data_IF_290621047101
#
_entry.id   IF_290621047101
#
_cell.length_a   1.000
_cell.length_b   1.000
_cell.length_c   1.000
_cell.angle_alpha   90.00
_cell.angle_beta   90.00
_cell.angle_gamma   90.00
#
_symmetry.space_group_name_H-M   'P 1'
#
loop_
_entity.id
_entity.type
_entity.pdbx_description
1 polymer ?
#
# COMPACT_ATOMS: atom_id res chain seq x y z
N UNK A 1 -4.67 22.56 -8.87
CA UNK A 1 -4.52 22.08 -7.15
C UNK A 1 -5.37 21.55 -6.73
N UNK A 2 -5.96 20.08 -6.84
CA UNK A 2 -6.75 19.25 -6.50
C UNK A 2 -5.66 19.14 -4.88
N UNK A 3 -6.79 19.56 -4.15
CA UNK A 3 -6.08 19.48 -2.38
C UNK A 3 -7.09 19.46 -1.42
N UNK A 4 -7.60 18.28 -0.35
CA UNK A 4 -8.15 17.94 0.58
C UNK A 4 -9.63 17.50 0.43
N UNK A 5 -9.67 16.11 0.60
CA UNK A 5 -10.74 15.49 0.30
C UNK A 5 -11.66 15.42 1.58
N UNK A 6 -13.03 16.27 1.30
CA UNK A 6 -14.00 17.03 2.84
C UNK A 6 -14.90 15.85 2.88
N UNK A 7 -14.68 14.92 3.13
CA UNK A 7 -15.77 13.90 3.13
C UNK A 7 -17.03 14.22 4.41
N UNK A 8 -16.67 14.73 5.09
CA UNK A 8 -17.58 15.09 5.91
C UNK A 8 -18.08 16.09 5.69
N UNK A 9 -17.88 16.95 5.03
CA UNK A 9 -19.02 18.37 4.25
C UNK A 9 -19.89 18.06 3.15
N UNK A 10 -21.34 18.55 3.76
CA UNK A 10 -22.10 18.15 3.10
C UNK A 10 -22.90 19.16 1.97
N UNK A 11 -22.14 20.97 2.50
CA UNK A 11 -22.40 22.02 2.26
C UNK A 11 -21.46 22.97 1.70
N UNK A 12 -22.19 23.36 0.30
CA UNK A 12 -20.76 24.36 -0.13
C UNK A 12 -21.60 25.51 -0.56
N UNK A 13 -20.70 26.72 0.24
CA UNK A 13 -21.75 27.96 -0.15
C UNK A 13 -20.56 28.79 -1.24
N UNK A 14 -21.19 28.87 -2.07
CA UNK A 14 -20.74 29.88 -3.33
C UNK A 14 -20.98 31.33 -3.16
N UNK A 15 -20.19 31.93 -2.76
CA UNK A 15 -20.30 33.03 -2.05
C UNK A 15 -20.23 34.85 -3.40
N UNK A 16 -19.62 33.45 -4.43
CA UNK A 16 -19.00 34.33 -5.73
C UNK A 16 -19.21 33.30 -6.71
N UNK A 17 -19.40 33.43 -8.13
CA UNK A 17 -19.81 32.53 -9.15
C UNK A 17 -18.68 33.05 -10.14
N UNK A 18 -17.21 32.50 -10.66
CA UNK A 18 -16.56 32.40 -11.86
C UNK A 18 -17.56 32.43 -12.96
N UNK A 19 -16.26 33.29 -13.85
CA UNK A 19 -17.13 33.28 -15.10
C UNK A 19 -16.85 31.69 -16.14
N UNK A 20 -15.67 31.44 -15.69
CA UNK A 20 -15.83 29.96 -16.63
C UNK A 20 -16.17 28.77 -15.74
N UNK A 21 -17.15 28.52 -16.35
CA UNK A 21 -17.81 26.72 -16.14
C UNK A 21 -17.06 26.06 -15.53
N UNK A 22 -16.00 25.91 -16.42
CA UNK A 22 -14.32 24.22 -15.56
C UNK A 22 -14.30 25.00 -14.04
N UNK A 23 -14.25 26.25 -14.20
CA UNK A 23 -13.52 26.84 -12.26
C UNK A 23 -14.57 26.46 -11.28
N UNK A 24 -15.96 26.51 -11.95
CA UNK A 24 -17.13 25.91 -11.11
C UNK A 24 -17.32 24.66 -10.66
N UNK A 25 -17.19 23.64 -11.59
CA UNK A 25 -17.04 22.46 -11.54
C UNK A 25 -15.55 21.99 -10.88
N UNK A 26 -14.62 22.97 -11.23
CA UNK A 26 -13.39 22.87 -10.02
C UNK A 26 -13.79 22.94 -8.49
N UNK A 27 -14.50 23.76 -8.78
CA UNK A 27 -14.80 24.10 -6.95
C UNK A 27 -15.98 23.23 -6.37
N UNK A 28 -16.72 22.94 -6.96
CA UNK A 28 -18.06 21.73 -6.90
C UNK A 28 -17.30 20.22 -6.82
N UNK A 29 -16.44 19.78 -7.77
CA UNK A 29 -15.94 18.78 -7.67
C UNK A 29 -14.26 18.54 -6.43
N UNK A 30 -14.40 19.59 -5.40
CA UNK A 30 -13.49 19.39 -4.57
C UNK A 30 -14.45 19.02 -3.29
N UNK A 31 -15.65 18.85 -3.11
CA UNK A 31 -16.62 18.06 -2.65
C UNK A 31 -17.57 17.06 -3.27
N UNK A 32 -17.91 17.58 -4.71
CA UNK A 32 -18.20 16.03 -5.51
C UNK A 32 -17.63 15.09 -5.64
N UNK A 33 -17.09 14.03 -5.03
CA UNK A 33 -16.44 12.85 -5.16
C UNK A 33 -17.18 11.90 -4.23
N UNK A 34 -16.30 10.61 -4.80
CA UNK A 34 -16.97 9.09 -4.73
C UNK A 34 -16.00 8.88 -3.08
N UNK A 35 -17.29 8.67 -2.15
CA UNK A 35 -16.91 8.50 -0.84
C UNK A 35 -17.73 9.49 -0.08
N UNK A 36 -18.43 10.19 -0.58
CA UNK A 36 -19.38 11.35 -0.13
C UNK A 36 -20.79 10.12 0.97
N UNK A 37 -20.73 10.31 1.91
CA UNK A 37 -21.99 10.09 2.75
C UNK A 37 -23.31 10.98 2.48
N UNK A 38 -23.99 11.65 2.10
CA UNK A 38 -24.89 12.77 1.71
C UNK A 38 -24.76 13.18 0.81
N UNK A 39 -25.74 13.50 0.15
CA UNK A 39 -25.66 14.52 -0.80
C UNK A 39 -25.51 16.28 -1.17
N UNK A 40 -24.72 16.77 -1.74
CA UNK A 40 -24.23 17.73 -1.74
C UNK A 40 -25.44 18.66 -1.98
N UNK A 41 -25.71 19.90 -1.01
CA UNK A 41 -26.15 20.79 -1.09
C UNK A 41 -25.38 22.19 -1.48
N UNK A 42 -26.02 22.86 -2.48
CA UNK A 42 -25.20 23.63 -2.91
C UNK A 42 -25.90 24.96 -2.63
N UNK A 43 -25.20 26.21 -2.08
CA UNK A 43 -26.04 27.70 -1.64
C UNK A 43 -25.36 28.56 -2.23
N UNK A 44 -25.93 29.53 -3.09
CA UNK A 44 -25.28 30.04 -4.31
C UNK A 44 -25.60 31.74 -3.69
N UNK A 45 -25.62 32.48 -2.49
CA UNK A 45 -26.46 33.92 -2.40
C UNK A 45 -25.95 34.28 -3.91
N UNK A 46 -26.90 35.28 -4.08
CA UNK A 46 -26.87 36.36 -5.11
C UNK A 46 -27.62 37.86 -5.16
N UNK A 47 -27.47 39.09 -5.40
CA UNK A 47 -27.86 40.53 -4.98
C UNK A 47 -28.59 40.40 -5.93
N UNK A 48 -30.44 40.70 -5.60
CA UNK A 48 -31.19 40.82 -6.53
C UNK A 48 -30.72 42.11 -7.46
N UNK A 49 -30.77 41.99 -8.55
CA UNK A 49 -30.33 42.80 -9.87
C UNK A 49 -29.03 42.72 -10.54
N UNK A 50 -28.31 42.10 -10.12
CA UNK A 50 -26.79 42.39 -10.26
C UNK A 50 -26.21 41.26 -10.92
N UNK A 51 -25.25 41.55 -11.87
CA UNK A 51 -24.49 40.11 -12.43
C UNK A 51 -24.23 39.24 -11.83
N UNK A 52 -24.49 39.05 -10.84
CA UNK A 52 -24.16 37.72 -9.77
C UNK A 52 -25.46 36.97 -10.28
N UNK A 53 -26.96 37.62 -10.06
CA UNK A 53 -27.90 36.67 -10.60
C UNK A 53 -28.40 36.28 -11.68
N UNK A 54 -27.76 37.25 -13.16
CA UNK A 54 -27.32 36.83 -14.36
C UNK A 54 -26.43 35.33 -14.38
N UNK A 55 -25.34 35.19 -13.65
CA UNK A 55 -24.50 34.22 -13.97
C UNK A 55 -24.96 33.50 -13.16
N UNK A 56 -26.20 33.20 -12.13
CA UNK A 56 -26.38 32.05 -11.11
C UNK A 56 -27.67 31.97 -11.77
N UNK A 57 -28.53 32.29 -12.61
CA UNK A 57 -29.53 31.77 -13.09
C UNK A 57 -29.28 31.14 -14.71
N UNK A 58 -28.12 31.46 -15.30
CA UNK A 58 -27.38 30.88 -16.70
C UNK A 58 -26.28 30.04 -16.10
N UNK A 59 -26.17 29.58 -15.24
CA UNK A 59 -25.58 28.17 -14.32
C UNK A 59 -26.20 27.31 -14.16
N UNK A 60 -28.00 27.79 -13.27
CA UNK A 60 -28.96 27.02 -13.04
C UNK A 60 -29.70 26.14 -14.42
N UNK A 61 -30.14 27.33 -14.62
CA UNK A 61 -31.08 27.47 -15.55
C UNK A 61 -30.73 27.16 -17.06
N UNK A 62 -29.66 27.40 -17.59
CA UNK A 62 -29.08 27.00 -18.36
C UNK A 62 -28.18 25.76 -19.00
N UNK A 63 -27.42 25.69 -18.01
CA UNK A 63 -26.27 24.91 -17.63
C UNK A 63 -26.73 23.78 -17.18
N UNK A 64 -27.72 23.82 -16.07
CA UNK A 64 -27.60 22.76 -14.69
C UNK A 64 -26.53 22.32 -14.17
N UNK A 65 -25.10 23.55 -13.95
CA UNK A 65 -23.80 23.17 -13.64
C UNK A 65 -24.23 22.99 -12.18
N UNK A 66 -24.84 23.03 -11.31
CA UNK A 66 -24.92 22.64 -9.88
C UNK A 66 -25.56 21.64 -9.72
N UNK A 67 -26.41 21.27 -10.38
CA UNK A 67 -26.80 19.71 -10.17
C UNK A 67 -26.52 18.58 -10.89
N UNK A 68 -25.60 18.71 -11.94
CA UNK A 68 -25.36 18.42 -13.04
C UNK A 68 -23.83 18.37 -13.56
N UNK A 69 -23.16 17.51 -13.82
CA UNK A 69 -21.38 17.04 -14.29
C UNK A 69 -21.59 17.84 -15.84
N UNK A 70 -20.37 19.23 -15.87
CA UNK A 70 -20.54 19.78 -17.15
C UNK A 70 -19.23 19.06 -18.05
N UNK A 71 -20.05 18.60 -19.52
CA UNK A 71 -19.07 17.82 -20.68
C UNK A 71 -19.03 19.37 -21.17
N UNK A 72 -17.55 19.45 -21.88
CA UNK A 72 -17.23 20.31 -22.92
C UNK A 72 -17.29 21.72 -22.18
N UNK A 73 -17.12 21.91 -20.57
CA UNK A 73 -17.25 23.32 -20.46
C UNK A 73 -16.28 24.84 -20.74
N UNK A 74 -15.85 24.45 -21.85
CA UNK A 74 -14.04 25.13 -22.19
C UNK A 74 -14.99 25.70 -23.83
N UNK A 75 -15.62 24.72 -23.94
CA UNK A 75 -16.39 24.89 -25.21
C UNK A 75 -18.07 26.04 -25.44
N UNK A 76 -18.68 25.52 -24.27
CA UNK A 76 -19.48 26.32 -23.65
C UNK A 76 -19.32 27.36 -23.80
N UNK A 77 -17.86 27.72 -22.49
CA UNK A 77 -17.52 28.99 -22.20
C UNK A 77 -17.15 29.92 -23.20
N UNK A 78 -16.46 29.07 -24.35
CA UNK A 78 -16.02 30.43 -25.37
C UNK A 78 -17.18 30.42 -26.57
N UNK A 79 -18.40 29.94 -26.29
CA UNK A 79 -18.97 30.31 -27.16
C UNK A 79 -20.24 31.78 -27.03
N UNK A 80 -20.28 31.59 -24.87
CA UNK A 80 -21.20 32.32 -24.87
C UNK A 80 -21.08 33.84 -23.88
N UNK A 81 -19.81 33.42 -23.51
CA UNK A 81 -18.69 34.23 -22.63
C UNK A 81 -19.20 35.67 -23.36
N UNK A 82 -18.62 36.44 -24.46
CA UNK A 82 -18.81 37.56 -24.91
C UNK A 82 -20.65 38.33 -24.58
N UNK A 83 -21.60 37.56 -24.99
CA UNK A 83 -22.82 37.64 -24.65
C UNK A 83 -23.14 37.63 -23.52
N UNK A 84 -22.85 36.89 -22.41
CA UNK A 84 -22.92 36.84 -21.06
C UNK A 84 -22.04 38.36 -20.64
N UNK A 85 -20.91 39.09 -21.00
CA UNK A 85 -20.16 39.57 -20.22
C UNK A 85 -21.31 40.90 -20.67
N UNK A 86 -21.30 41.19 -22.04
CA UNK A 86 -22.68 42.05 -22.29
C UNK A 86 -23.33 42.35 -21.98
N UNK A 87 -24.33 41.33 -21.45
CA UNK A 87 -25.37 41.32 -20.68
C UNK A 87 -25.16 41.82 -19.21
N UNK A 88 -24.31 41.49 -18.56
CA UNK A 88 -24.20 41.74 -17.47
C UNK A 88 -23.57 43.51 -17.74
N UNK A 89 -22.79 43.84 -18.15
CA UNK A 89 -22.42 45.17 -18.18
C UNK A 89 -23.64 46.00 -18.60
N UNK A 90 -24.86 45.88 -19.50
CA UNK A 90 -25.79 46.39 -19.56
C UNK A 90 -26.78 46.41 -18.47
N UNK A 91 -26.92 45.85 -17.59
CA UNK A 91 -27.68 46.54 -16.62
C UNK A 91 -29.05 46.04 -16.53
N UNK A 92 -29.29 45.61 -17.75
CA UNK A 92 -31.28 44.92 -17.59
C UNK A 92 -31.25 43.88 -18.80
N UNK A 93 -30.47 42.70 -18.07
CA UNK A 93 -30.43 41.30 -18.82
C UNK A 93 -31.51 40.73 -18.65
N UNK A 94 -32.96 41.20 -17.95
CA UNK A 94 -33.92 40.17 -17.27
C UNK A 94 -34.96 39.79 -18.85
N UNK A 95 -35.09 40.70 -19.85
CA UNK A 95 -35.91 40.58 -21.19
C UNK A 95 -34.87 39.08 -22.18
N UNK A 96 -33.57 39.85 -21.87
CA UNK A 96 -32.94 38.88 -22.69
C UNK A 96 -31.95 37.65 -22.38
N UNK A 97 -32.19 37.72 -21.17
CA UNK A 97 -32.11 36.31 -20.22
C UNK A 97 -32.80 34.85 -21.06
N UNK A 98 -34.36 35.24 -21.00
CA UNK A 98 -34.91 33.29 -21.60
C UNK A 98 -34.24 33.59 -23.15
N UNK A 99 -33.92 33.92 -23.84
CA UNK A 99 -33.20 33.83 -24.97
C UNK A 99 -32.19 33.19 -25.23
N UNK A 100 -31.54 33.81 -24.17
CA UNK A 100 -30.01 33.06 -23.88
C UNK A 100 -30.22 31.77 -23.60
N UNK A 101 -31.03 31.40 -22.63
CA UNK A 101 -31.48 30.47 -21.98
C UNK A 101 -31.71 29.20 -22.79
N UNK A 102 -32.65 29.14 -23.72
CA UNK A 102 -32.77 28.55 -24.70
C UNK A 102 -31.35 28.34 -25.74
N UNK A 103 -30.57 29.07 -26.26
CA UNK A 103 -29.78 28.47 -27.09
C UNK A 103 -28.63 28.34 -25.88
N UNK A 104 -28.32 28.66 -25.18
CA UNK A 104 -27.61 27.58 -24.19
C UNK A 104 -28.11 26.19 -23.78
N UNK A 105 -29.06 25.65 -23.83
CA UNK A 105 -29.69 24.94 -23.70
C UNK A 105 -29.61 23.63 -25.36
N UNK A 106 -30.09 24.58 -26.16
CA UNK A 106 -30.11 23.80 -27.36
C UNK A 106 -28.43 23.69 -28.03
N UNK A 107 -27.38 24.98 -27.25
CA UNK A 107 -26.31 24.27 -27.80
C UNK A 107 -25.71 23.24 -27.05
N UNK A 108 -25.58 23.16 -25.95
CA UNK A 108 -25.81 22.31 -24.79
C UNK A 108 -25.87 20.60 -25.42
N UNK A 109 -27.14 20.53 -25.47
CA UNK A 109 -27.92 19.58 -25.95
C UNK A 109 -27.19 18.88 -27.27
N UNK A 110 -27.13 19.66 -28.12
CA UNK A 110 -26.33 19.52 -29.46
C UNK A 110 -24.57 19.02 -29.23
N UNK A 111 -23.67 19.59 -28.40
CA UNK A 111 -22.89 19.39 -27.56
C UNK A 111 -22.28 18.14 -27.21
N UNK A 112 -23.49 17.31 -26.33
CA UNK A 112 -23.51 16.40 -25.46
C UNK A 112 -23.77 15.25 -26.19
N UNK A 113 -24.63 15.16 -27.86
CA UNK A 113 -25.13 14.54 -28.45
C UNK A 113 -23.83 14.08 -29.36
N UNK A 114 -22.57 15.59 -29.66
CA UNK A 114 -21.83 14.99 -30.40
C UNK A 114 -20.35 14.56 -29.46
N UNK A 115 -20.47 14.43 -28.18
CA UNK A 115 -19.37 13.83 -27.24
C UNK A 115 -19.50 12.51 -27.18
N UNK A 116 -21.08 12.36 -26.92
CA UNK A 116 -21.49 11.16 -26.80
C UNK A 116 -21.40 9.99 -28.07
N UNK A 117 -21.43 10.85 -29.20
CA UNK A 117 -21.38 9.81 -30.15
C UNK A 117 -19.85 9.73 -30.35
N UNK A 118 -18.80 10.55 -29.81
CA UNK A 118 -17.62 10.30 -29.84
C UNK A 118 -16.82 9.09 -28.75
N UNK A 119 -18.12 8.80 -28.27
CA UNK A 119 -17.24 7.95 -26.91
C UNK A 119 -17.19 6.43 -27.20
N UNK A 120 -16.43 5.96 -26.93
CA UNK A 120 -16.13 4.71 -27.55
C UNK A 120 -16.21 3.68 -26.24
N UNK A 121 -17.15 3.63 -26.38
CA UNK A 121 -18.36 2.54 -25.08
C UNK A 121 -17.27 1.31 -24.87
N UNK A 122 -16.58 0.47 -25.52
CA UNK A 122 -15.97 -0.52 -25.68
C UNK A 122 -14.84 -0.14 -24.60
N UNK A 123 -14.04 0.94 -24.76
CA UNK A 123 -13.23 1.42 -23.94
C UNK A 123 -13.40 1.68 -22.56
N UNK A 124 -14.77 2.13 -22.57
CA UNK A 124 -15.58 2.28 -21.13
C UNK A 124 -15.25 0.95 -20.78
N UNK A 125 -16.23 0.29 -21.43
CA UNK A 125 -16.66 -1.29 -20.23
C UNK A 125 -15.52 -2.26 -20.49
N UNK A 126 -14.15 -1.68 -21.46
CA UNK A 126 -13.11 -2.69 -20.97
C UNK A 126 -11.94 -1.36 -19.60
N UNK A 127 -12.47 -0.05 -19.10
CA UNK A 127 -11.62 0.65 -18.52
C UNK A 127 -11.93 0.24 -17.17
N UNK A 128 -13.05 -0.39 -16.53
CA UNK A 128 -13.43 -0.86 -15.48
C UNK A 128 -13.98 -1.89 -15.02
N UNK A 129 -13.61 -3.10 -14.64
CA UNK A 129 -14.18 -4.25 -14.56
C UNK A 129 -15.19 -4.00 -12.82
N UNK A 130 -16.37 -4.18 -12.77
CA UNK A 130 -17.03 -3.44 -11.16
C UNK A 130 -16.66 -5.20 -10.46
N UNK A 131 -16.93 -6.14 -11.37
CA UNK A 131 -16.68 -6.97 -9.89
C UNK A 131 -15.28 -7.45 -9.61
N UNK A 132 -14.23 -7.26 -10.23
CA UNK A 132 -12.80 -7.12 -10.13
C UNK A 132 -12.90 -5.77 -8.98
N UNK A 133 -12.96 -4.87 -9.50
CA UNK A 133 -12.55 -3.87 -8.38
C UNK A 133 -13.36 -3.65 -7.14
N UNK A 134 -14.87 -4.21 -7.02
CA UNK A 134 -15.37 -4.58 -5.82
C UNK A 134 -14.18 -5.58 -5.26
N UNK A 135 -14.13 -6.61 -5.53
CA UNK A 135 -13.00 -8.16 -4.65
C UNK A 135 -11.47 -7.05 -4.41
N UNK A 136 -11.64 -6.35 -4.82
CA UNK A 136 -9.97 -5.61 -4.66
C UNK A 136 -10.13 -4.90 -3.69
N UNK A 137 -11.36 -4.07 -3.87
CA UNK A 137 -11.48 -3.05 -1.92
C UNK A 137 -11.97 -3.85 -0.94
N UNK A 138 -12.51 -4.72 -1.22
CA UNK A 138 -12.57 -6.22 -0.28
C UNK A 138 -11.49 -6.38 0.78
N UNK A 139 -11.07 -7.05 -0.37
CA UNK A 139 -9.14 -7.45 0.28
C UNK A 139 -8.48 -5.95 0.78
N UNK A 140 -8.60 -5.43 0.09
CA UNK A 140 -7.74 -4.17 0.95
C UNK A 140 -8.44 -3.28 1.90
N UNK A 141 -9.62 -3.38 2.23
CA UNK A 141 -10.45 -2.81 3.40
C UNK A 141 -10.11 -4.52 4.55
N UNK A 142 -9.85 -5.65 3.89
CA UNK A 142 -9.76 -6.61 4.74
C UNK A 142 -8.35 -6.40 5.33
N UNK A 143 -7.39 -6.01 4.64
CA UNK A 143 -5.99 -5.86 5.02
C UNK A 143 -6.09 -4.54 6.00
N UNK A 144 -6.51 -3.35 5.38
CA UNK A 144 -6.39 -2.24 6.74
C UNK A 144 -7.24 -2.59 8.52
N UNK A 145 -7.48 -3.68 8.09
CA UNK A 145 -7.97 -4.09 9.43
C UNK A 145 -7.35 -4.67 10.51
N UNK A 146 -6.12 -5.42 9.59
CA UNK A 146 -5.51 -5.86 10.57
C UNK A 146 -4.54 -5.60 11.20
N UNK A 147 -4.09 -5.49 12.32
CA UNK A 147 -3.79 -5.33 13.43
C UNK A 147 -2.07 -5.95 13.88
N UNK A 148 -1.48 -6.39 13.20
CA UNK A 148 -0.23 -7.05 12.59
C UNK A 148 0.96 -5.87 12.23
N UNK A 149 0.46 -5.40 11.76
CA UNK A 149 1.31 -3.47 11.56
C UNK A 149 1.34 -3.29 12.72
N UNK A 150 0.46 -2.58 13.24
CA UNK A 150 0.48 -1.84 14.42
C UNK A 150 1.29 -2.36 15.10
N UNK A 151 0.79 -3.93 16.11
CA UNK A 151 1.52 -4.37 17.33
C UNK A 151 2.77 -4.85 16.58
N UNK A 152 2.93 -4.80 15.32
CA UNK A 152 4.95 -5.09 14.90
C UNK A 152 5.70 -3.58 15.30
N UNK A 153 4.74 -2.39 14.63
CA UNK A 153 5.28 -1.30 14.49
C UNK A 153 5.61 -0.91 16.24
N UNK A 154 4.53 -0.81 16.98
CA UNK A 154 4.98 -0.47 18.47
C UNK A 154 5.94 -1.04 19.01
N UNK A 155 6.08 -2.64 18.62
CA UNK A 155 7.71 -3.31 19.02
C UNK A 155 9.09 -3.11 18.51
N UNK A 156 8.24 -2.63 17.70
CA UNK A 156 10.13 -1.76 16.82
C UNK A 156 10.42 -0.80 17.22
N UNK A 157 9.25 0.47 17.36
CA UNK A 157 9.46 1.31 18.21
C UNK A 157 9.64 1.69 19.41
N UNK A 158 9.29 0.75 20.57
CA UNK A 158 10.12 0.35 21.97
C UNK A 158 11.54 -0.40 21.60
N UNK A 159 11.48 -1.49 20.19
CA UNK A 159 13.22 -1.74 20.14
C UNK A 159 14.43 -0.71 20.03
N UNK A 160 13.29 0.31 19.34
CA UNK A 160 14.63 1.50 19.20
C UNK A 160 14.47 2.67 20.05
N UNK A 161 13.83 2.11 20.90
CA UNK A 161 13.55 3.43 21.65
C UNK A 161 12.27 4.85 21.60
N UNK A 162 12.00 4.43 20.64
CA UNK A 162 10.82 5.29 20.16
C UNK A 162 10.02 5.33 21.32
N UNK A 163 9.62 6.55 22.10
CA UNK A 163 8.70 6.67 22.82
C UNK A 163 7.25 6.92 22.01
N UNK A 164 6.20 6.04 22.44
CA UNK A 164 4.75 5.66 22.03
C UNK A 164 3.79 6.40 22.69
N UNK A 165 3.30 7.57 22.80
CA UNK A 165 1.92 7.98 23.46
C UNK A 165 0.60 7.46 23.02
N UNK A 166 -0.41 6.78 23.46
CA UNK A 166 -1.59 6.80 23.41
C UNK A 166 -2.49 7.61 23.11
N UNK A 167 -3.36 8.09 22.10
CA UNK A 167 -4.27 9.32 21.57
C UNK A 167 -5.06 8.68 21.42
N UNK A 168 -5.47 7.90 20.66
CA UNK A 168 -6.96 7.26 20.27
C UNK A 168 -6.42 6.04 20.04
N UNK A 169 -7.81 5.27 19.85
CA UNK A 169 -7.47 3.75 19.10
C UNK A 169 -7.22 3.96 17.72
N UNK A 170 -5.74 3.40 17.97
CA UNK A 170 -5.16 3.28 16.55
C UNK A 170 -4.54 4.55 16.31
N UNK A 171 -3.93 5.33 17.13
CA UNK A 171 -3.67 6.91 16.93
C UNK A 171 -2.81 7.12 17.86
N UNK A 172 -1.64 7.24 17.18
CA UNK A 172 -0.34 7.45 18.28
C UNK A 172 0.41 8.77 18.31
N UNK A 173 1.06 9.52 19.39
CA UNK A 173 1.95 9.98 18.99
C UNK A 173 3.52 9.69 19.38
N UNK A 174 4.24 9.73 18.35
CA UNK A 174 5.73 9.14 18.47
C UNK A 174 7.26 10.15 18.63
N UNK A 175 7.84 9.85 19.67
CA UNK A 175 8.72 11.15 19.91
C UNK A 175 9.96 10.15 20.38
N UNK A 176 11.06 11.07 20.09
CA UNK A 176 12.46 10.65 19.85
C UNK A 176 13.09 10.31 21.25
N UNK A 177 12.49 10.43 22.01
CA UNK A 177 13.23 11.21 23.54
C UNK A 177 14.06 10.06 24.13
N UNK A 178 14.24 8.80 23.96
CA UNK A 178 14.94 7.62 24.17
C UNK A 178 15.60 6.69 23.19
N UNK A 179 15.83 7.70 21.92
CA UNK A 179 16.97 6.01 21.14
C UNK A 179 18.02 5.72 21.63
N UNK A 180 18.30 4.89 21.44
CA UNK A 180 19.29 4.10 22.25
C UNK A 180 20.68 3.85 21.05
N UNK A 181 20.48 4.38 20.36
CA UNK A 181 21.64 4.76 19.38
C UNK A 181 21.67 6.32 18.80
N UNK A 182 22.75 7.30 18.25
CA UNK A 182 23.30 8.35 17.76
C UNK A 182 22.58 8.53 16.49
N UNK A 183 21.70 7.80 16.10
CA UNK A 183 21.17 7.43 14.94
C UNK A 183 19.49 7.68 15.22
N UNK A 184 19.01 8.91 14.11
CA UNK A 184 17.73 9.28 14.02
C UNK A 184 17.02 8.00 13.60
N UNK A 185 15.59 7.75 14.15
CA UNK A 185 14.52 6.63 13.82
C UNK A 185 14.19 7.12 12.03
N UNK A 186 13.64 5.99 11.32
CA UNK A 186 13.84 6.70 9.83
C UNK A 186 12.45 7.54 9.82
N UNK A 187 12.73 8.57 9.26
CA UNK A 187 10.71 9.38 8.80
C UNK A 187 10.59 9.92 9.62
N UNK A 188 11.11 9.89 11.29
CA UNK A 188 10.72 10.27 12.40
C UNK A 188 10.98 11.73 12.73
N UNK A 189 10.53 12.82 12.78
CA UNK A 189 11.20 14.36 12.67
C UNK A 189 11.44 14.26 14.31
N UNK A 190 12.17 15.15 14.75
CA UNK A 190 13.00 15.72 16.13
C UNK A 190 11.70 16.20 17.30
N UNK A 191 10.65 17.07 17.00
CA UNK A 191 9.50 17.78 16.96
C UNK A 191 8.29 16.31 17.39
N UNK A 192 8.75 15.07 17.09
CA UNK A 192 7.92 13.75 17.17
C UNK A 192 6.63 14.27 15.87
N UNK A 193 6.13 12.74 15.41
CA UNK A 193 4.73 13.21 15.04
C UNK A 193 3.46 11.87 15.40
N UNK A 194 2.42 12.52 15.11
CA UNK A 194 1.08 11.81 15.31
C UNK A 194 1.39 10.79 14.10
N UNK A 195 0.76 9.85 14.22
CA UNK A 195 0.09 8.64 13.24
C UNK A 195 -0.86 7.96 13.71
N UNK A 196 -1.32 7.50 12.52
CA UNK A 196 -2.78 6.52 12.29
C UNK A 196 -2.53 5.17 11.55
N UNK A 197 -3.08 3.97 12.27
CA UNK A 197 -3.19 2.79 11.08
C UNK A 197 -5.00 3.04 10.70
N UNK A 198 -5.85 3.83 10.53
CA UNK A 198 -6.72 3.92 10.40
C UNK A 198 -7.01 4.85 9.00
N UNK A 199 -7.55 4.36 7.84
CA UNK A 199 -7.56 4.95 6.67
C UNK A 199 -8.68 5.84 6.77
N UNK A 200 -10.18 5.81 7.34
CA UNK A 200 -10.88 6.82 7.31
C UNK A 200 -10.32 8.07 8.26
N UNK A 201 -9.40 7.98 9.08
CA UNK A 201 -8.81 9.01 9.85
C UNK A 201 -7.77 9.53 8.97
N UNK A 202 -6.67 8.96 8.66
CA UNK A 202 -6.46 9.04 7.50
C UNK A 202 -6.70 10.52 6.82
N UNK A 203 -7.42 10.16 6.45
CA UNK A 203 -8.48 10.76 5.13
C UNK A 203 -9.02 12.14 5.73
N UNK A 204 -9.44 11.95 6.88
CA UNK A 204 -10.51 13.02 7.76
C UNK A 204 -9.20 14.24 8.35
N UNK A 205 -7.83 13.65 8.39
CA UNK A 205 -7.25 14.41 9.03
C UNK A 205 -5.41 14.15 8.48
N UNK A 206 -5.74 14.86 7.26
CA UNK A 206 -3.70 15.04 6.80
C UNK A 206 -2.61 15.56 7.74
N UNK A 207 -2.88 16.10 8.99
CA UNK A 207 -1.94 15.59 9.57
C UNK A 207 -1.15 14.64 10.26
N UNK A 208 -2.18 13.27 10.10
CA UNK A 208 -1.65 12.00 10.70
C UNK A 208 -0.91 11.37 9.64
N UNK A 209 -0.10 10.55 10.29
CA UNK A 209 0.88 10.25 9.21
C UNK A 209 0.17 8.80 9.24
N UNK A 210 -0.19 8.44 8.11
CA UNK A 210 -1.02 7.11 7.57
C UNK A 210 -0.04 5.78 7.52
N UNK A 211 0.09 4.79 8.67
CA UNK A 211 0.91 4.07 8.24
C UNK A 211 0.35 3.10 7.51
N UNK A 212 1.21 2.23 6.44
CA UNK A 212 1.10 1.07 5.52
C UNK A 212 2.10 -0.11 6.07
N UNK A 213 2.34 -0.92 5.32
CA UNK A 213 3.73 -2.09 5.08
C UNK A 213 4.43 -0.80 4.27
N UNK A 214 4.10 -0.19 3.16
CA UNK A 214 4.66 0.06 2.10
C UNK A 214 4.98 1.59 2.76
N UNK A 215 4.79 2.39 4.00
CA UNK A 215 5.06 3.35 4.25
C UNK A 215 6.28 3.85 4.35
N UNK A 216 7.66 4.71 3.73
CA UNK A 216 8.73 4.71 3.95
C UNK A 216 9.92 4.77 4.86
N UNK A 217 8.84 4.94 6.21
CA UNK A 217 9.14 4.71 7.44
C UNK A 217 9.27 3.35 8.02
N UNK A 218 8.57 2.44 7.60
CA UNK A 218 7.79 1.22 7.91
C UNK A 218 8.84 0.54 7.17
N UNK A 219 9.47 0.63 5.85
CA UNK A 219 10.36 0.11 5.41
C UNK A 219 11.32 0.48 5.57
N UNK A 220 11.81 1.72 5.63
CA UNK A 220 13.34 1.77 5.97
C UNK A 220 13.64 1.46 7.96
N UNK A 221 12.40 1.51 8.26
CA UNK A 221 12.90 0.94 10.21
C UNK A 221 12.53 -0.70 9.93
N UNK A 222 12.44 -1.32 8.81
CA UNK A 222 12.26 -3.03 8.68
C UNK A 222 13.74 -3.05 8.33
N UNK A 223 14.37 -2.39 6.97
CA UNK A 223 15.73 -2.77 6.90
C UNK A 223 16.85 -1.92 7.96
N UNK A 224 16.72 -0.94 8.68
CA UNK A 224 17.45 -0.85 9.31
C UNK A 224 17.28 -1.91 10.58
N UNK A 225 16.07 -2.90 11.18
CA UNK A 225 16.35 -3.69 12.05
C UNK A 225 16.78 -4.92 12.08
N UNK A 226 16.51 -5.52 10.32
CA UNK A 226 17.60 -6.54 9.72
C UNK A 226 18.61 -6.74 9.30
N UNK A 227 19.01 -5.01 9.63
CA UNK A 227 20.85 -4.92 8.71
C UNK A 227 21.52 -5.11 10.37
N UNK A 228 21.01 -5.20 11.25
CA UNK A 228 21.30 -5.05 12.92
C UNK A 228 21.86 -6.78 13.10
N UNK A 229 23.21 -6.43 13.85
CA UNK A 229 23.71 -8.00 14.07
C UNK A 229 23.19 -8.26 15.39
N UNK A 230 22.14 -7.06 16.28
CA UNK A 230 21.60 -7.75 17.53
C UNK A 230 20.32 -8.70 17.02
N UNK A 231 20.80 -9.87 17.48
CA UNK A 231 19.43 -11.08 17.93
C UNK A 231 19.92 -12.37 16.71
N UNK A 232 21.25 -11.83 16.23
CA UNK A 232 21.92 -12.88 15.77
C UNK A 232 22.55 -14.09 16.36
N UNK A 233 22.61 -13.78 17.67
CA UNK A 233 23.34 -15.06 18.32
C UNK A 233 22.17 -15.03 19.71
N UNK A 234 21.79 -15.93 20.41
CA UNK A 234 21.22 -15.76 21.87
C UNK A 234 21.82 -17.23 21.94
N UNK A 235 21.49 -17.28 23.67
CA UNK A 235 21.49 -18.67 24.30
C UNK A 235 20.31 -18.38 25.69
N UNK A 236 19.62 -19.50 25.26
CA UNK A 236 18.14 -19.19 25.93
C UNK A 236 17.71 -20.94 26.63
N UNK A 237 16.97 -20.52 27.70
CA UNK A 237 16.51 -21.59 28.56
C UNK A 237 15.32 -21.49 28.20
N UNK A 238 14.50 -22.77 27.30
CA UNK A 238 12.85 -23.30 28.18
C UNK A 238 12.85 -24.46 28.98
N UNK A 239 11.83 -23.65 29.92
CA UNK A 239 11.31 -24.63 30.93
C UNK A 239 10.28 -25.51 30.39
N UNK A 240 9.74 -26.88 30.61
CA UNK A 240 8.69 -27.43 30.46
C UNK A 240 9.24 -28.65 29.39
N UNK A 241 10.34 -28.26 28.88
CA UNK A 241 10.76 -29.46 28.33
C UNK A 241 10.68 -30.92 28.72
N UNK A 242 10.36 -32.27 28.12
CA UNK A 242 10.28 -33.43 29.08
C UNK A 242 11.21 -34.00 29.33
N UNK A 243 12.57 -33.84 28.57
CA UNK A 243 13.55 -33.64 28.77
C UNK A 243 14.33 -32.69 28.80
N UNK A 244 15.75 -32.98 29.39
CA UNK A 244 17.06 -32.35 28.98
C UNK A 244 17.62 -32.24 28.27
N UNK A 245 17.72 -31.20 27.18
CA UNK A 245 18.29 -31.62 25.65
C UNK A 245 18.93 -30.06 25.63
N UNK A 246 20.07 -29.90 24.65
CA UNK A 246 20.79 -29.20 24.09
C UNK A 246 20.56 -28.81 23.18
N UNK A 247 20.00 -28.50 22.07
CA UNK A 247 19.56 -27.84 20.85
C UNK A 247 19.72 -26.75 19.84
N UNK A 248 20.28 -26.77 19.18
CA UNK A 248 20.55 -25.41 18.02
C UNK A 248 19.52 -25.41 17.40
N UNK A 249 19.15 -24.04 17.39
CA UNK A 249 17.82 -23.35 16.34
C UNK A 249 18.79 -22.33 15.51
N UNK A 250 18.47 -22.38 14.25
CA UNK A 250 19.11 -21.58 13.41
C UNK A 250 18.10 -21.26 12.52
N UNK A 251 18.13 -19.99 12.32
CA UNK A 251 17.27 -19.55 10.50
C UNK A 251 18.20 -18.97 9.64
N UNK A 252 17.92 -19.98 8.53
CA UNK A 252 18.65 -19.32 7.54
C UNK A 252 17.19 -18.19 6.51
N UNK A 253 18.64 -17.72 5.73
CA UNK A 253 17.16 -16.71 4.71
C UNK A 253 17.62 -17.49 3.62
N UNK A 254 16.65 -17.73 2.69
CA UNK A 254 16.86 -17.88 1.17
C UNK A 254 16.49 -16.71 0.43
N UNK A 255 17.46 -16.19 -0.14
CA UNK A 255 17.32 -15.25 -1.03
C UNK A 255 17.74 -15.30 -2.24
N UNK A 256 16.50 -14.65 -3.21
CA UNK A 256 16.93 -14.43 -4.39
C UNK A 256 17.94 -13.18 -4.94
N UNK A 257 19.16 -13.16 -5.32
CA UNK A 257 19.87 -12.17 -6.00
C UNK A 257 19.60 -11.75 -7.61
N UNK A 258 18.51 -11.14 -8.02
CA UNK A 258 18.37 -10.77 -9.44
C UNK A 258 18.28 -9.56 -9.45
N UNK A 259 18.21 -8.72 -10.93
CA UNK A 259 18.16 -7.63 -11.00
C UNK A 259 17.02 -7.14 -10.68
N UNK A 260 16.95 -5.36 -10.08
CA UNK A 260 15.25 -4.90 -9.99
C UNK A 260 14.16 -5.21 -10.82
N UNK A 261 14.82 -4.95 -11.60
CA UNK A 261 13.64 -5.31 -13.20
C UNK A 261 13.18 -6.29 -13.03
N UNK A 262 13.72 -7.34 -12.66
CA UNK A 262 12.97 -8.46 -12.87
C UNK A 262 11.93 -8.83 -12.04
N UNK A 263 11.86 -7.96 -10.36
CA UNK A 263 10.93 -7.87 -9.61
C UNK A 263 10.58 -9.78 -8.82
N UNK A 264 11.69 -10.02 -8.40
CA UNK A 264 12.06 -12.07 -8.10
C UNK A 264 11.27 -11.78 -6.45
N UNK A 265 11.45 -10.65 -6.36
CA UNK A 265 10.50 -10.66 -4.58
C UNK A 265 9.06 -11.34 -4.66
N UNK A 266 8.36 -10.93 -5.91
CA UNK A 266 6.97 -11.15 -6.05
C UNK A 266 6.69 -13.01 -6.51
N UNK A 267 7.86 -13.65 -6.42
CA UNK A 267 7.60 -15.14 -6.15
C UNK A 267 8.54 -15.85 -5.22
N UNK A 268 9.76 -15.27 -4.69
CA UNK A 268 10.51 -15.87 -3.87
C UNK A 268 11.03 -14.58 -3.05
N UNK A 269 10.11 -13.92 -1.93
CA UNK A 269 10.92 -12.62 -1.46
C UNK A 269 12.20 -13.33 -0.11
N UNK A 270 12.90 -12.82 0.54
CA UNK A 270 13.58 -13.30 1.61
C UNK A 270 12.74 -14.15 2.15
N UNK A 271 12.80 -15.15 2.54
CA UNK A 271 12.35 -16.31 2.99
C UNK A 271 13.11 -17.15 4.19
N UNK A 272 12.89 -16.85 5.47
CA UNK A 272 13.34 -17.61 6.54
C UNK A 272 12.83 -19.14 6.76
N UNK A 273 14.00 -19.73 6.38
CA UNK A 273 13.87 -21.35 6.86
C UNK A 273 14.30 -21.57 8.21
N UNK A 274 13.69 -21.40 9.40
CA UNK A 274 13.78 -22.00 10.55
C UNK A 274 14.45 -23.56 10.72
N UNK A 275 15.51 -24.16 11.58
CA UNK A 275 15.49 -25.70 11.27
C UNK A 275 16.00 -25.36 12.94
N UNK A 276 15.70 -26.24 13.97
CA UNK A 276 16.00 -26.79 15.47
C UNK A 276 16.41 -28.33 15.02
N UNK A 277 17.94 -27.88 15.47
CA UNK A 277 18.23 -29.65 16.02
C UNK A 277 18.73 -29.81 17.48
N UNK A 278 19.28 -31.12 17.40
CA UNK A 278 19.62 -32.02 18.45
C UNK A 278 21.18 -31.70 18.33
N UNK A 279 22.15 -32.59 19.45
CA UNK A 279 23.50 -32.88 19.45
C UNK A 279 23.51 -34.06 18.21
N UNK A 280 22.59 -34.66 18.01
CA UNK A 280 23.39 -35.97 17.27
C UNK A 280 22.84 -35.66 15.90
N UNK A 281 22.29 -34.32 15.53
CA UNK A 281 22.14 -33.43 13.93
C UNK A 281 20.42 -33.81 13.53
N UNK A 282 19.98 -34.33 14.28
CA UNK A 282 18.42 -34.88 14.02
C UNK A 282 17.41 -33.62 13.93
N UNK A 283 16.70 -33.68 13.16
CA UNK A 283 15.72 -32.49 12.93
C UNK A 283 14.73 -32.23 14.32
N UNK A 284 14.35 -31.75 14.80
CA UNK A 284 13.14 -31.36 16.06
C UNK A 284 12.27 -29.69 15.88
N UNK A 285 12.78 -29.14 14.59
CA UNK A 285 11.76 -28.24 14.08
C UNK A 285 9.90 -28.32 14.82
N UNK A 286 9.49 -29.46 14.38
CA UNK A 286 8.50 -30.04 14.99
C UNK A 286 8.05 -30.38 16.25
N UNK A 287 9.28 -30.34 17.06
CA UNK A 287 8.97 -30.71 18.34
C UNK A 287 8.41 -29.88 18.93
N UNK A 288 7.97 -30.72 21.00
CA UNK A 288 7.40 -29.62 21.86
C UNK A 288 8.11 -28.70 21.82
N UNK A 289 9.30 -28.62 22.14
CA UNK A 289 10.55 -27.48 22.04
C UNK A 289 10.22 -27.02 21.43
N UNK A 290 10.61 -27.13 20.17
CA UNK A 290 10.59 -26.34 18.94
C UNK A 290 9.12 -25.03 18.62
N UNK A 291 8.04 -25.50 19.35
CA UNK A 291 6.75 -25.32 19.46
C UNK A 291 6.60 -24.22 20.80
N UNK A 292 7.46 -24.24 21.38
CA UNK A 292 7.53 -23.57 22.62
C UNK A 292 8.93 -22.47 22.28
N UNK A 293 9.94 -22.55 21.99
CA UNK A 293 10.20 -21.28 21.11
C UNK A 293 9.27 -20.59 20.12
N UNK A 294 8.72 -20.98 19.74
CA UNK A 294 8.24 -20.04 18.36
C UNK A 294 7.00 -19.40 19.45
N UNK A 295 6.37 -19.75 20.30
CA UNK A 295 5.70 -18.77 21.18
C UNK A 295 6.63 -17.78 22.18
N UNK A 296 7.51 -17.75 22.26
CA UNK A 296 8.39 -16.59 22.84
C UNK A 296 8.45 -17.10 24.41
N UNK A 297 8.07 -18.48 24.98
CA UNK A 297 8.12 -18.85 26.26
C UNK A 297 9.57 -19.37 26.64
N UNK A 298 10.52 -18.68 25.81
CA UNK A 298 12.33 -18.60 26.01
C UNK A 298 12.96 -17.42 27.57
N UNK A 299 13.65 -17.80 28.19
CA UNK A 299 14.11 -16.75 28.82
C UNK A 299 15.63 -17.31 28.91
N UNK A 300 16.41 -15.56 28.97
CA UNK A 300 18.27 -16.01 29.11
C UNK A 300 18.61 -17.57 29.35
N UNK A 301 19.52 -18.04 29.07
CA UNK A 301 20.08 -18.87 29.58
C UNK A 301 21.25 -18.73 30.28
N UNK A 302 21.36 -19.61 31.14
CA UNK A 302 22.54 -19.61 32.60
C UNK A 302 24.25 -19.50 31.86
N UNK A 303 24.13 -18.20 31.95
CA UNK A 303 25.88 -17.66 31.82
C UNK A 303 26.87 -18.72 32.10
N UNK A 304 26.89 -19.30 33.51
CA UNK A 304 27.71 -20.36 33.98
C UNK A 304 27.64 -21.63 32.89
N UNK A 305 27.12 -21.66 32.97
CA UNK A 305 26.30 -23.06 31.71
C UNK A 305 27.40 -23.02 30.78
N UNK A 306 27.70 -21.61 29.70
CA UNK A 306 28.16 -21.18 28.66
C UNK A 306 29.53 -21.37 29.38
N UNK A 307 29.82 -20.86 30.20
CA UNK A 307 31.42 -21.02 30.50
C UNK A 307 32.00 -22.35 31.25
N UNK A 308 31.23 -22.98 32.20
CA UNK A 308 31.72 -24.11 32.83
C UNK A 308 31.43 -25.68 31.15
N UNK A 309 30.57 -25.13 29.92
CA UNK A 309 30.95 -25.95 29.10
C UNK A 309 31.02 -25.63 27.90
N UNK A 310 32.24 -24.41 27.86
CA UNK A 310 33.00 -23.94 26.99
C UNK A 310 33.71 -24.47 26.02
N UNK A 311 34.54 -25.58 26.35
CA UNK A 311 35.30 -26.53 25.40
C UNK A 311 34.51 -27.41 24.72
N UNK A 312 33.29 -28.46 25.11
CA UNK A 312 32.53 -29.14 24.58
C UNK A 312 31.62 -28.58 23.35
N UNK A 313 31.10 -27.39 23.88
CA UNK A 313 30.44 -26.41 23.22
C UNK A 313 31.09 -25.75 21.86
N UNK A 314 32.15 -25.68 21.91
CA UNK A 314 32.99 -25.10 21.06
C UNK A 314 33.29 -26.53 20.08
N UNK A 315 33.34 -27.16 20.52
CA UNK A 315 33.65 -28.97 19.31
C UNK A 315 32.68 -29.10 19.13
N UNK A 316 31.25 -29.04 19.46
CA UNK A 316 30.59 -29.66 18.87
C UNK A 316 29.09 -28.88 18.23
N UNK A 317 28.70 -27.74 18.80
CA UNK A 317 27.86 -26.70 18.19
C UNK A 317 28.25 -26.27 16.57
N UNK A 318 29.70 -26.09 15.90
CA UNK A 318 30.03 -26.61 14.49
C UNK A 318 29.60 -27.34 13.77
N UNK A 319 29.46 -28.37 14.62
CA UNK A 319 29.11 -29.95 14.10
C UNK A 319 27.59 -29.86 13.57
N UNK A 320 26.79 -29.42 14.54
CA UNK A 320 25.31 -29.12 14.82
C UNK A 320 25.02 -28.21 13.57
N UNK A 321 25.64 -27.16 13.37
CA UNK A 321 25.37 -25.68 12.72
C UNK A 321 25.27 -26.54 11.32
N UNK A 322 26.16 -27.22 10.96
CA UNK A 322 26.53 -27.81 10.02
C UNK A 322 25.51 -28.83 9.54
N UNK A 323 24.97 -29.78 10.53
CA UNK A 323 23.60 -30.59 10.12
C UNK A 323 22.49 -29.64 9.89
N UNK A 324 22.00 -28.40 10.88
CA UNK A 324 21.03 -27.30 10.91
C UNK A 324 21.53 -27.38 9.22
N UNK A 325 21.88 -26.70 8.84
CA UNK A 325 22.43 -25.85 7.40
C UNK A 325 22.11 -27.14 6.44
N UNK A 326 22.63 -27.89 6.26
CA UNK A 326 22.27 -28.76 5.24
C UNK A 326 20.89 -29.83 5.34
N UNK A 327 20.03 -29.60 6.75
CA UNK A 327 18.44 -29.81 6.62
C UNK A 327 17.63 -28.61 5.97
N UNK A 328 18.24 -26.90 6.12
CA UNK A 328 17.61 -26.17 5.65
C UNK A 328 17.59 -26.07 4.48
N UNK A 329 19.04 -26.38 3.66
CA UNK A 329 19.48 -26.54 2.49
C UNK A 329 18.33 -27.35 1.25
N UNK A 330 18.18 -28.49 1.94
CA UNK A 330 17.11 -29.32 1.43
C UNK A 330 15.83 -28.34 1.52
N UNK A 331 15.22 -28.40 2.44
CA UNK A 331 13.68 -27.04 2.50
C UNK A 331 13.58 -26.01 1.52
N UNK A 332 15.03 -25.47 1.23
CA UNK A 332 15.02 -24.53 0.90
C UNK A 332 15.11 -24.98 -1.12
N UNK A 333 15.58 -26.12 -1.72
CA UNK A 333 15.37 -27.16 -2.58
C UNK A 333 13.51 -26.96 -2.99
N UNK A 334 13.10 -27.92 -2.03
CA UNK A 334 11.85 -27.42 -2.54
C UNK A 334 10.86 -26.19 -2.08
N UNK A 335 11.40 -25.18 -1.52
CA UNK A 335 10.80 -23.60 -1.56
C UNK A 335 11.43 -23.12 -2.98
N UNK A 336 12.28 -23.17 -3.62
CA UNK A 336 13.23 -22.97 -5.01
C UNK A 336 11.97 -23.29 -6.14
N UNK A 337 12.12 -25.06 -5.86
CA UNK A 337 11.15 -25.43 -7.12
C UNK A 337 9.46 -24.95 -7.15
N UNK A 338 9.10 -24.95 -5.79
CA UNK A 338 7.70 -24.00 -5.58
C UNK A 338 7.12 -22.58 -6.25
N UNK A 339 9.09 -21.99 -5.92
CA UNK A 339 8.24 -20.26 -6.38
C UNK A 339 8.63 -20.42 -7.97
N UNK A 340 9.52 -21.28 -8.46
CA UNK A 340 10.13 -21.29 -9.62
C UNK A 340 8.53 -21.93 -10.77
N UNK A 341 7.84 -22.75 -9.75
CA UNK A 341 6.56 -23.17 -10.78
C UNK A 341 5.48 -22.47 -10.69
N UNK A 342 5.11 -21.66 -9.56
CA UNK A 342 4.53 -20.31 -9.42
C UNK A 342 4.79 -19.33 -10.37
N UNK A 343 6.09 -18.93 -10.54
CA UNK A 343 6.32 -18.34 -11.63
C UNK A 343 6.13 -18.79 -12.82
N UNK A 344 6.53 -19.50 -13.03
CA UNK A 344 6.24 -20.13 -15.01
C UNK A 344 4.33 -20.38 -15.19
N UNK A 345 4.13 -20.66 -14.01
CA UNK A 345 2.07 -20.70 -14.06
C UNK A 345 1.81 -19.32 -14.50
N UNK A 346 2.29 -18.62 -14.03
CA UNK A 346 1.70 -16.90 -13.50
C UNK A 346 2.09 -16.06 -15.13
N UNK A 347 3.50 -16.35 -15.35
CA UNK A 347 3.86 -15.61 -16.83
C UNK A 347 3.70 -16.36 -17.87
N UNK A 348 3.29 -18.03 -17.84
CA UNK A 348 2.91 -18.51 -19.08
C UNK A 348 1.62 -18.17 -19.32
N UNK A 349 0.97 -18.46 -18.42
CA UNK A 349 -0.40 -17.72 -18.58
C UNK A 349 -0.91 -16.47 -19.23
N UNK A 350 0.05 -15.62 -18.90
CA UNK A 350 -0.09 -14.24 -19.51
C UNK A 350 0.88 -14.03 -20.89
N UNK A 351 1.85 -14.73 -21.02
CA UNK A 351 2.02 -15.30 -22.06
C UNK A 351 0.89 -15.68 -23.16
N UNK A 352 0.08 -16.59 -23.15
CA UNK A 352 -0.82 -17.11 -23.45
C UNK A 352 -1.85 -16.09 -23.89
N UNK A 353 -1.91 -15.06 -22.84
CA UNK A 353 -3.28 -14.43 -22.65
C UNK A 353 -2.44 -13.36 -24.19
N UNK A 354 -1.52 -12.72 -24.24
CA UNK A 354 -0.88 -11.79 -24.68
C UNK A 354 -0.77 -12.02 -26.55
N UNK A 355 -0.71 -14.06 -26.67
CA UNK A 355 -0.57 -14.74 -28.22
C UNK A 355 -2.30 -14.65 -28.87
N UNK A 356 -3.18 -14.50 -27.86
CA UNK A 356 -4.78 -14.89 -27.87
C UNK A 356 -5.07 -13.68 -28.30
N UNK A 357 -4.42 -12.30 -27.61
CA UNK A 357 -4.84 -10.88 -27.97
C UNK A 357 -4.62 -10.62 -29.29
N UNK A 358 -3.33 -11.27 -29.72
CA UNK A 358 -2.40 -11.40 -30.88
C UNK A 358 -3.13 -11.76 -32.09
N UNK A 359 -3.70 -12.93 -31.89
CA UNK A 359 -4.32 -13.78 -33.10
C UNK A 359 -6.00 -13.15 -33.34
N UNK A 360 -6.65 -12.25 -32.22
CA UNK A 360 -7.73 -11.64 -32.14
C UNK A 360 -7.34 -10.46 -33.06
N UNK A 361 -6.24 -9.90 -33.41
CA UNK A 361 -5.78 -9.09 -34.29
C UNK A 361 -5.82 -7.73 -33.26
N UNK A 362 -5.68 -7.65 -31.81
CA UNK A 362 -5.24 -6.63 -30.90
C UNK A 362 -3.59 -6.20 -31.41
N UNK A 363 -3.48 -4.84 -31.21
CA UNK A 363 -2.36 -4.52 -31.60
C UNK A 363 -1.50 -4.09 -30.37
N UNK A 364 -0.80 -5.46 -30.14
CA UNK A 364 0.38 -6.45 -29.04
C UNK A 364 1.19 -6.68 -30.07
N UNK A 365 2.66 -5.77 -29.81
CA UNK A 365 4.28 -5.85 -30.22
C UNK A 365 4.72 -7.04 -29.93
N UNK A 366 5.31 -7.81 -31.20
CA UNK A 366 6.13 -8.85 -31.24
C UNK A 366 7.15 -8.85 -30.22
N UNK A 367 8.19 -7.22 -29.45
CA UNK A 367 9.22 -7.11 -28.61
C UNK A 367 8.74 -7.03 -27.24
N UNK A 368 6.99 -7.28 -26.83
CA UNK A 368 6.60 -7.17 -25.84
C UNK A 368 6.84 -8.85 -25.44
N UNK A 369 6.36 -9.63 -26.17
CA UNK A 369 6.31 -10.92 -25.75
C UNK A 369 7.25 -11.74 -25.89
N UNK A 370 8.45 -10.86 -26.56
CA UNK A 370 9.74 -11.51 -26.93
C UNK A 370 10.35 -10.84 -25.31
N UNK A 371 10.12 -10.09 -24.84
CA UNK A 371 10.44 -9.11 -23.55
C UNK A 371 9.92 -10.42 -22.23
N UNK A 372 9.04 -10.38 -22.56
CA UNK A 372 8.16 -11.31 -21.04
C UNK A 372 8.86 -13.22 -21.21
N UNK A 373 8.91 -13.16 -22.70
CA UNK A 373 9.52 -14.81 -22.40
C UNK A 373 11.02 -14.79 -22.12
N UNK A 374 11.82 -13.62 -22.24
CA UNK A 374 13.00 -13.48 -22.31
C UNK A 374 13.06 -13.29 -20.22
N UNK A 375 12.58 -12.61 -19.79
CA UNK A 375 12.03 -12.28 -18.20
C UNK A 375 11.78 -13.59 -17.52
N UNK A 376 10.94 -14.47 -18.35
CA UNK A 376 10.10 -15.89 -17.55
C UNK A 376 11.60 -16.55 -17.51
N UNK A 377 12.36 -16.95 -18.58
CA UNK A 377 13.72 -17.35 -18.28
C UNK A 377 14.52 -16.98 -17.40
N UNK A 378 15.34 -15.84 -17.58
CA UNK A 378 15.93 -15.05 -16.77
C UNK A 378 15.49 -15.03 -14.93
N UNK A 379 13.99 -15.08 -14.70
CA UNK A 379 13.83 -15.10 -14.00
C UNK A 379 13.65 -16.78 -12.94
N UNK A 380 13.98 -17.78 -13.92
CA UNK A 380 13.60 -19.01 -13.75
C UNK A 380 15.29 -19.35 -13.15
N UNK A 381 16.17 -19.15 -13.72
CA UNK A 381 17.64 -18.80 -13.44
C UNK A 381 17.83 -18.45 -12.09
N UNK A 382 17.55 -17.33 -11.99
CA UNK A 382 18.23 -16.57 -10.22
C UNK A 382 17.08 -17.16 -9.06
N UNK A 383 15.47 -17.80 -9.56
CA UNK A 383 15.03 -18.46 -8.24
C UNK A 383 15.65 -19.65 -8.10
N UNK A 384 16.13 -20.25 -9.09
CA UNK A 384 16.34 -21.95 -8.86
C UNK A 384 18.18 -21.65 -8.29
N UNK A 385 18.72 -20.58 -8.77
CA UNK A 385 20.17 -20.15 -8.14
C UNK A 385 20.03 -19.58 -6.77
N UNK A 386 18.70 -19.29 -6.14
CA UNK A 386 18.84 -18.51 -5.19
C UNK A 386 19.12 -18.95 -3.60
N UNK A 387 20.38 -17.62 -3.23
CA UNK A 387 21.60 -18.44 -2.22
C UNK A 387 20.64 -18.45 -1.25
N UNK A 388 21.40 -19.93 -0.20
CA UNK A 388 20.49 -19.98 1.27
C UNK A 388 21.70 -19.21 2.54
N UNK A 389 21.50 -18.34 3.24
CA UNK A 389 22.53 -17.39 4.10
C UNK A 389 22.37 -17.97 5.15
N UNK A 390 23.11 -17.88 6.80
CA UNK A 390 23.19 -18.35 8.21
C UNK A 390 22.48 -16.82 8.42
N UNK A 391 21.79 -16.43 8.95
CA UNK A 391 20.93 -15.29 8.99
C UNK A 391 21.55 -15.12 10.67
N UNK A 392 20.59 -15.78 11.82
CA UNK A 392 20.70 -15.95 13.05
C UNK A 392 20.99 -17.57 14.02
N UNK A 393 21.28 -17.49 14.80
CA UNK A 393 21.75 -18.67 15.80
C UNK A 393 21.18 -18.54 17.15
N UNK A 394 20.76 -19.52 17.71
CA UNK A 394 19.66 -19.90 19.19
C UNK A 394 20.50 -21.16 19.77
N UNK A 395 21.50 -21.19 20.85
CA UNK A 395 21.53 -22.00 21.40
C UNK A 395 20.54 -22.60 22.51
N UNK A 396 19.94 -23.20 22.48
CA UNK A 396 18.55 -23.62 23.56
C UNK A 396 18.64 -24.94 24.28
N UNK A 397 18.91 -24.39 25.94
CA UNK A 397 18.71 -25.26 26.89
C UNK A 397 17.49 -25.66 27.37
N UNK A 398 16.80 -26.68 26.46
CA UNK A 398 15.41 -27.06 26.63
C UNK A 398 15.71 -28.60 27.99
N UNK A 399 14.73 -28.04 29.11
CA UNK A 399 14.70 -29.01 30.37
C UNK A 399 13.52 -28.49 31.40
N UNK A 400 13.88 -29.08 32.39
CA UNK A 400 12.95 -28.49 34.04
C UNK A 400 13.40 -27.63 34.40
#
# INVERSE_FOLDING_TARGET
SEGRNFQFAHHLVLFDLPEDPGLLEQRIGRLDRIGQTEDIHIHVPYLPGSAGELWAKWYHEGLGAFEHTLHGAATVYREFREALESLASGGDWADALPGLLDRTREFKTALYADLESGRDHLLEISSYHRETGARLVSEVEEFDRDWKLEKYLLRLFDHFGVTVEDLRDREYLLKPEHLFSADVFPGLPAEGMSITFDRERALAREELGFLTWDHPMVVAATEMFLSSERGNAAFVHVAGAPKQALLLEVVCVLECVAPERLHADRFLPPQPVRVLVDHEGRDRTDSPEGNLLGKGKAVPGPADFLRKKAAPLRAMVPKILAAAVAIAGKQAEGIRETSAKAMRERLDAELERLEKLRAMNHPVPESEIAALTGERAELEEHLLEARLRVDSVRLVLAGV
#
